data_IF_743700044818
#
_entry.id   IF_743700044818
#
_cell.length_a   1.000
_cell.length_b   1.000
_cell.length_c   1.000
_cell.angle_alpha   90.00
_cell.angle_beta   90.00
_cell.angle_gamma   90.00
#
_symmetry.space_group_name_H-M   'P 1'
#
loop_
_entity.id
_entity.type
_entity.pdbx_description
1 polymer ?
#
# COMPACT_ATOMS: atom_id res chain seq x y z
N UNK A 1 -2.72 -7.07 -2.30
CA UNK A 1 -1.27 -7.55 -1.53
C UNK A 1 -0.05 -6.61 -2.76
N UNK A 2 0.00 -7.08 -4.11
CA UNK A 2 0.91 -6.70 -4.77
C UNK A 2 1.75 -4.80 -4.89
N UNK A 3 0.68 -4.12 -4.58
CA UNK A 3 0.78 -3.05 -4.35
C UNK A 3 1.75 -2.50 -3.35
N UNK A 4 1.47 -3.01 -2.33
CA UNK A 4 2.89 -3.25 -1.10
C UNK A 4 4.16 -3.61 -1.43
N UNK A 5 4.16 -5.22 -2.18
CA UNK A 5 5.14 -6.13 -2.42
C UNK A 5 5.64 -4.79 -3.39
N UNK A 6 5.38 -4.18 -4.48
CA UNK A 6 5.98 -3.54 -5.61
C UNK A 6 6.66 -2.59 -4.59
N UNK A 7 6.22 -1.64 -3.66
CA UNK A 7 6.75 -0.69 -2.80
C UNK A 7 7.92 -0.96 -2.11
N UNK A 8 8.04 -2.76 -1.81
CA UNK A 8 9.07 -3.17 -0.92
C UNK A 8 8.41 -3.54 0.68
N UNK A 9 7.03 -2.26 0.62
CA UNK A 9 6.51 -1.91 2.13
C UNK A 9 5.81 -3.41 2.53
N UNK A 10 5.43 -4.57 1.89
CA UNK A 10 5.03 -5.59 2.63
C UNK A 10 5.52 -6.58 3.49
N UNK A 11 6.53 -6.63 3.64
CA UNK A 11 7.47 -7.31 4.88
C UNK A 11 7.78 -6.52 5.82
N UNK A 12 7.43 -4.88 6.08
CA UNK A 12 7.15 -4.29 6.78
C UNK A 12 5.59 -3.95 7.24
N UNK A 13 5.21 -3.94 6.72
CA UNK A 13 3.14 -4.27 7.04
C UNK A 13 3.25 -5.74 7.55
N UNK A 14 3.82 -7.19 6.86
CA UNK A 14 3.48 -8.35 7.43
C UNK A 14 4.39 -8.81 9.18
N UNK A 15 5.76 -7.61 9.34
CA UNK A 15 6.37 -7.85 10.40
C UNK A 15 6.08 -7.09 11.60
N UNK A 16 5.90 -5.53 11.33
CA UNK A 16 5.45 -4.59 11.86
C UNK A 16 3.55 -3.77 11.85
N UNK A 17 3.10 -4.66 10.97
CA UNK A 17 1.64 -4.29 10.97
C UNK A 17 1.44 -3.20 9.97
N UNK A 18 0.18 -2.37 9.64
CA UNK A 18 0.01 -1.09 9.08
C UNK A 18 0.21 -0.15 9.49
N UNK A 19 0.38 0.03 11.27
CA UNK A 19 0.44 0.92 12.26
C UNK A 19 2.02 1.50 11.82
N UNK A 20 2.68 0.22 11.31
CA UNK A 20 4.25 0.77 11.32
C UNK A 20 4.84 1.89 10.16
N UNK A 21 3.60 1.62 9.18
CA UNK A 21 3.93 2.89 8.29
C UNK A 21 3.45 4.50 8.36
N UNK A 22 4.82 5.38 7.61
CA UNK A 22 3.96 6.59 7.62
C UNK A 22 2.59 7.53 7.04
N UNK A 23 2.32 7.88 7.30
CA UNK A 23 0.71 8.43 6.59
C UNK A 23 1.05 8.62 5.09
N UNK A 24 2.29 8.66 4.78
CA UNK A 24 2.81 8.72 3.65
C UNK A 24 2.64 8.06 2.13
N UNK A 25 3.21 6.93 3.20
CA UNK A 25 3.01 5.32 2.59
C UNK A 25 1.98 4.61 2.57
N UNK A 26 1.30 4.82 3.73
CA UNK A 26 -0.01 4.10 3.77
C UNK A 26 -0.87 5.37 2.58
N UNK A 27 -1.12 6.63 2.80
CA UNK A 27 -1.24 6.89 1.76
C UNK A 27 -1.04 6.73 0.37
N UNK A 28 0.25 6.38 -0.36
CA UNK A 28 0.67 6.06 -1.82
C UNK A 28 0.12 4.82 -2.03
N UNK A 29 -0.49 3.73 -0.48
CA UNK A 29 -0.68 2.78 -1.22
C UNK A 29 -2.00 2.64 -1.13
N UNK A 30 -2.85 3.11 -0.53
CA UNK A 30 -4.35 3.38 -0.71
C UNK A 30 -4.84 4.27 -1.86
N UNK A 31 -4.03 5.10 -2.73
CA UNK A 31 -4.19 6.02 -3.59
C UNK A 31 -3.92 5.39 -5.08
N UNK A 32 -2.73 3.94 -4.71
CA UNK A 32 -2.88 3.22 -6.14
C UNK A 32 -3.63 2.61 -6.02
N UNK A 33 -4.48 1.96 -5.00
CA UNK A 33 -5.55 0.79 -5.25
C UNK A 33 -6.94 1.74 -5.47
N UNK A 34 -7.14 2.72 -5.26
CA UNK A 34 -8.46 3.66 -5.69
C UNK A 34 -8.11 3.39 -7.13
N UNK A 35 -6.62 4.08 -7.43
CA UNK A 35 -6.51 4.30 -8.95
C UNK A 35 -6.52 3.28 -9.49
N UNK A 36 -6.01 2.20 -9.09
CA UNK A 36 -6.13 1.00 -10.07
C UNK A 36 -7.99 0.41 -9.74
N UNK A 37 -8.76 0.74 -8.99
CA UNK A 37 -10.20 0.82 -9.08
C UNK A 37 -10.73 1.22 -9.98
N UNK A 38 -10.75 2.57 -9.87
CA UNK A 38 -11.21 3.58 -11.05
C UNK A 38 -10.59 3.46 -12.26
N UNK A 39 -9.79 2.87 -12.98
CA UNK A 39 -9.16 2.03 -14.01
C UNK A 39 -9.97 0.97 -14.97
N UNK A 40 -10.51 -0.21 -13.85
CA UNK A 40 -11.59 -1.19 -14.15
C UNK A 40 -13.05 -0.70 -14.63
N UNK A 41 -13.23 0.38 -15.03
CA UNK A 41 -14.45 1.24 -15.08
C UNK A 41 -14.53 1.47 -16.56
#
# INVERSE_FOLDING_TARGET
MEIAAELGLLDQIHSNGWHSLSAKEAGRIGGLMTQRRRKDS
#
